data_IF_946853073779
#
_entry.id   IF_946853073779
#
_cell.length_a   1.000
_cell.length_b   1.000
_cell.length_c   1.000
_cell.angle_alpha   90.00
_cell.angle_beta   90.00
_cell.angle_gamma   90.00
#
_symmetry.space_group_name_H-M   'P 1'
#
loop_
_entity.id
_entity.type
_entity.pdbx_description
1 polymer ?
#
# COMPACT_ATOMS: atom_id res chain seq x y z
N UNK A 1 -17.64 -1.93 4.82
CA UNK A 1 -16.83 -0.56 5.21
C UNK A 1 -15.66 -0.63 3.72
N UNK A 2 -16.05 0.69 3.09
CA UNK A 2 -15.00 0.95 2.12
C UNK A 2 -14.12 1.97 2.27
N UNK A 3 -12.74 1.61 2.66
CA UNK A 3 -11.90 2.75 3.18
C UNK A 3 -11.01 3.59 2.06
N UNK A 4 -11.55 4.82 1.63
CA UNK A 4 -10.79 5.65 0.58
C UNK A 4 -9.49 5.41 0.63
N UNK A 5 -8.55 4.99 -0.74
CA UNK A 5 -7.78 5.21 -0.53
C UNK A 5 -6.79 6.06 -0.82
N UNK A 6 -7.48 7.27 -0.23
CA UNK A 6 -6.85 8.74 -0.53
C UNK A 6 -6.08 9.40 0.72
N UNK A 7 -6.71 9.09 1.81
CA UNK A 7 -6.12 9.72 3.50
C UNK A 7 -5.07 9.45 4.37
N UNK A 8 -4.19 8.24 3.11
CA UNK A 8 -3.26 7.40 3.97
C UNK A 8 -2.18 8.38 4.27
N UNK A 9 -1.27 9.14 5.27
CA UNK A 9 0.01 9.50 5.55
C UNK A 9 0.72 8.80 5.35
N UNK A 10 0.76 7.32 5.41
CA UNK A 10 2.20 6.06 5.83
C UNK A 10 1.39 4.93 5.19
N UNK A 11 2.23 4.55 4.43
CA UNK A 11 1.76 3.40 3.41
C UNK A 11 3.05 1.93 4.10
N UNK A 12 2.38 1.18 5.11
CA UNK A 12 3.12 0.49 5.29
C UNK A 12 3.51 -1.37 4.12
N UNK A 13 4.16 -2.00 3.87
CA UNK A 13 4.84 -3.00 3.05
C UNK A 13 4.02 -4.23 3.64
N UNK A 14 3.52 -4.90 3.00
CA UNK A 14 2.85 -6.50 3.50
C UNK A 14 4.00 -7.65 4.02
N UNK A 15 5.60 -7.04 4.21
CA UNK A 15 6.79 -7.54 4.38
C UNK A 15 7.02 -7.08 6.15
N UNK A 16 6.49 -5.77 6.33
CA UNK A 16 6.36 -5.44 7.75
C UNK A 16 5.22 -6.16 8.57
N UNK A 17 3.95 -5.78 7.94
CA UNK A 17 2.92 -6.51 8.28
C UNK A 17 2.83 -7.50 8.54
N UNK A 18 3.91 -9.18 8.30
CA UNK A 18 3.76 -9.99 8.37
C UNK A 18 4.75 -9.97 9.82
N UNK A 19 5.51 -9.13 10.53
CA UNK A 19 6.49 -8.93 11.10
C UNK A 19 5.89 -8.42 12.77
N UNK A 20 4.73 -7.50 12.51
CA UNK A 20 4.70 -7.11 13.66
C UNK A 20 2.64 -6.86 12.90
N UNK A 21 1.82 -7.58 14.31
CA UNK A 21 0.62 -6.88 14.41
C UNK A 21 0.41 -5.65 14.41
N UNK A 22 -0.37 -4.97 13.30
CA UNK A 22 -0.44 -3.09 13.09
C UNK A 22 -1.73 -2.93 13.78
N UNK A 23 -2.31 -2.52 14.57
CA UNK A 23 -3.88 -2.12 15.03
C UNK A 23 -4.07 -0.60 15.09
N UNK A 24 -5.17 -0.42 13.84
CA UNK A 24 -5.12 1.32 14.38
C UNK A 24 -6.11 1.45 15.78
N UNK A 25 -5.83 2.60 16.39
CA UNK A 25 -6.74 3.14 17.26
C UNK A 25 -7.16 4.37 17.09
N UNK A 26 -8.16 5.00 16.33
CA UNK A 26 -8.33 6.37 15.78
C UNK A 26 -8.77 7.22 16.77
N UNK A 27 -9.68 6.47 17.87
CA UNK A 27 -10.32 7.23 19.14
C UNK A 27 -8.86 7.81 19.85
N UNK A 28 -8.05 7.34 19.57
CA UNK A 28 -6.35 7.57 20.29
C UNK A 28 -5.31 8.52 19.58
N UNK A 29 -5.90 8.68 18.72
CA UNK A 29 -5.24 9.50 17.44
C UNK A 29 -3.72 8.23 17.48
N UNK A 30 -3.66 7.34 17.21
CA UNK A 30 -2.80 6.46 17.53
C UNK A 30 -2.54 5.08 17.21
N UNK A 31 -1.59 4.25 16.92
CA UNK A 31 -1.92 2.90 16.62
C UNK A 31 -0.64 2.24 17.50
N UNK A 32 -1.23 0.84 17.74
CA UNK A 32 -0.55 -0.62 18.50
C UNK A 32 0.53 -1.22 17.19
N UNK A 33 1.35 -1.28 17.57
CA UNK A 33 1.87 -2.02 16.97
C UNK A 33 2.81 -3.11 17.92
N UNK A 34 2.47 -4.81 17.35
CA UNK A 34 2.51 -5.74 18.55
C UNK A 34 3.29 -6.35 17.37
N UNK A 35 4.65 -7.08 18.52
CA UNK A 35 6.01 -8.43 18.18
C UNK A 35 5.22 -9.70 18.83
N UNK A 36 5.91 -10.82 18.66
CA UNK A 36 6.40 -11.74 19.48
C UNK A 36 6.71 -11.81 20.86
N UNK A 37 6.62 -10.67 21.53
CA UNK A 37 7.02 -10.18 23.26
C UNK A 37 6.89 -8.95 23.10
N UNK A 38 6.43 -8.13 22.52
CA UNK A 38 6.45 -6.79 22.47
C UNK A 38 5.73 -5.88 22.50
N UNK A 39 4.87 -5.43 23.19
CA UNK A 39 3.61 -4.11 22.11
C UNK A 39 4.18 -2.68 22.63
N UNK A 40 4.01 -1.71 21.29
CA UNK A 40 4.41 -0.28 21.60
C UNK A 40 3.31 0.50 21.32
N UNK A 41 2.31 1.08 22.17
CA UNK A 41 1.33 2.38 21.33
C UNK A 41 2.20 3.31 20.53
N UNK A 42 1.75 3.89 19.53
CA UNK A 42 2.47 5.18 19.01
C UNK A 42 1.13 6.04 18.31
N UNK A 43 1.67 7.42 19.06
CA UNK A 43 0.43 7.79 18.85
C UNK A 43 1.30 8.80 17.60
N UNK A 44 0.42 8.83 16.56
CA UNK A 44 0.56 10.12 15.49
C UNK A 44 0.00 11.23 15.76
N UNK A 45 0.84 12.39 15.67
CA UNK A 45 0.50 13.48 15.72
C UNK A 45 0.82 14.59 14.39
N UNK A 46 0.06 15.36 14.35
CA UNK A 46 0.21 16.14 13.07
C UNK A 46 1.55 17.31 13.32
N UNK A 47 2.19 17.02 12.07
CA UNK A 47 3.75 18.16 12.31
C UNK A 47 3.40 19.79 12.93
N UNK A 48 2.13 20.01 12.23
CA UNK A 48 2.38 21.10 13.19
C UNK A 48 2.35 21.26 14.77
N UNK A 49 1.47 20.25 15.46
CA UNK A 49 1.73 19.85 16.76
C UNK A 49 3.43 19.77 17.75
N UNK A 50 3.77 18.53 16.83
CA UNK A 50 5.54 18.56 17.16
C UNK A 50 6.06 20.37 17.37
N UNK A 51 5.73 20.70 16.31
CA UNK A 51 6.55 21.69 16.13
C UNK A 51 6.67 22.65 17.36
N UNK A 52 5.12 23.24 18.00
CA UNK A 52 4.57 24.01 18.92
C UNK A 52 4.98 22.88 20.47
N UNK A 53 5.36 21.56 20.37
CA UNK A 53 5.73 20.91 21.08
C UNK A 53 7.22 21.22 21.75
N UNK A 54 8.12 21.27 20.46
CA UNK A 54 9.30 21.56 20.41
C UNK A 54 10.33 23.10 20.96
N UNK A 55 8.86 23.96 20.45
CA UNK A 55 9.38 25.39 21.38
C UNK A 55 8.95 25.26 22.49
N UNK A 56 8.51 24.51 23.73
CA UNK A 56 7.89 24.13 24.91
C UNK A 56 9.50 23.29 25.58
N UNK A 57 10.50 22.75 25.03
CA UNK A 57 11.13 21.60 25.75
C UNK A 57 10.97 20.49 26.14
N UNK A 58 9.68 20.07 25.51
CA UNK A 58 9.16 18.74 25.61
C UNK A 58 10.32 17.91 24.63
N UNK A 59 10.38 16.42 25.61
CA UNK A 59 11.30 15.60 24.90
C UNK A 59 10.41 15.24 23.93
N UNK A 60 10.85 15.58 22.53
CA UNK A 60 10.62 14.13 21.20
C UNK A 60 10.94 13.30 20.63
N UNK A 61 11.18 12.18 20.60
CA UNK A 61 11.72 11.42 20.02
C UNK A 61 11.02 11.49 18.66
N UNK A 62 12.12 11.64 17.33
CA UNK A 62 11.57 10.80 16.29
C UNK A 62 12.30 10.13 15.31
N UNK A 63 11.38 9.13 15.05
CA UNK A 63 11.55 7.68 14.51
C UNK A 63 11.69 8.30 12.94
N UNK A 64 12.75 8.19 11.75
CA UNK A 64 12.36 7.72 10.68
C UNK A 64 12.99 6.72 9.73
N UNK A 65 11.57 6.58 9.00
CA UNK A 65 11.75 5.54 8.04
C UNK A 65 13.16 5.46 6.95
N UNK A 66 14.10 4.38 7.21
CA UNK A 66 15.27 4.51 6.51
C UNK A 66 14.39 3.04 4.91
N UNK A 67 14.68 3.95 3.86
CA UNK A 67 13.88 3.35 2.67
C UNK A 67 15.64 2.50 2.38
N UNK A 68 15.53 1.12 3.09
CA UNK A 68 16.41 0.46 2.71
C UNK A 68 16.79 0.06 1.32
N UNK A 69 17.07 0.36 0.06
CA UNK A 69 17.70 0.08 -1.19
C UNK A 69 17.55 -1.37 -1.30
N UNK A 70 16.46 -2.12 -2.17
CA UNK A 70 16.83 -3.08 -2.46
C UNK A 70 17.45 -3.99 -3.59
N UNK A 71 18.99 -3.55 -2.85
CA UNK A 71 20.25 -3.71 -4.05
C UNK A 71 20.72 -5.62 -3.85
N UNK A 72 19.97 -6.20 -2.51
CA UNK A 72 19.94 -7.56 -1.86
C UNK A 72 19.38 -8.31 -3.58
N UNK A 73 20.78 -8.82 -3.94
CA UNK A 73 20.30 -9.90 -4.99
C UNK A 73 20.62 -11.16 -3.52
N UNK A 74 19.04 -11.42 -3.79
CA UNK A 74 18.86 -13.04 -3.33
C UNK A 74 19.08 -13.54 -3.77
N UNK A 75 20.19 -14.85 -3.18
CA UNK A 75 20.17 -16.30 -4.05
C UNK A 75 18.81 -17.04 -3.66
N UNK A 76 18.68 -17.24 -5.43
CA UNK A 76 17.44 -17.70 -5.99
C UNK A 76 17.90 -19.41 -5.67
N UNK A 77 17.23 -20.50 -4.96
CA UNK A 77 17.11 -22.04 -5.05
C UNK A 77 17.47 -22.19 -6.61
N UNK A 78 17.76 -22.80 -6.78
CA UNK A 78 18.31 -23.68 -8.19
C UNK A 78 16.57 -24.34 -8.45
N UNK A 79 14.96 -24.85 -7.40
CA UNK A 79 14.23 -24.73 -7.92
C UNK A 79 13.13 -24.01 -8.33
N UNK A 80 13.65 -22.94 -7.20
CA UNK A 80 12.79 -21.66 -7.56
C UNK A 80 13.01 -21.12 -8.92
N UNK A 81 14.41 -21.19 -9.20
CA UNK A 81 15.14 -20.81 -10.53
C UNK A 81 14.76 -21.23 -11.96
N UNK A 82 14.24 -22.53 -11.52
CA UNK A 82 13.24 -23.52 -12.84
C UNK A 82 11.79 -22.78 -13.02
N UNK A 83 11.68 -22.90 -11.86
CA UNK A 83 10.30 -22.07 -12.01
C UNK A 83 9.74 -20.68 -12.42
N UNK A 84 10.45 -19.99 -12.41
CA UNK A 84 10.83 -18.55 -12.77
C UNK A 84 11.54 -18.61 -14.27
N UNK A 85 12.34 -19.25 -14.66
CA UNK A 85 13.04 -19.37 -15.88
C UNK A 85 11.51 -20.05 -16.60
N UNK A 86 10.98 -21.06 -16.27
CA UNK A 86 9.29 -21.10 -17.09
C UNK A 86 8.39 -20.38 -17.10
N UNK A 87 7.84 -19.29 -16.36
CA UNK A 87 7.05 -18.46 -16.45
C UNK A 87 7.72 -16.83 -16.48
N UNK A 88 8.70 -17.13 -17.56
CA UNK A 88 9.04 -15.79 -17.38
C UNK A 88 8.41 -14.66 -18.02
N UNK A 89 7.42 -15.11 -19.43
CA UNK A 89 6.00 -14.41 -19.63
C UNK A 89 5.33 -13.56 -19.12
N UNK A 90 5.34 -14.30 -17.59
CA UNK A 90 3.77 -13.67 -16.28
C UNK A 90 4.81 -12.40 -16.22
N UNK A 91 6.19 -12.25 -15.59
CA UNK A 91 6.52 -10.61 -15.81
C UNK A 91 7.46 -10.05 -16.48
N UNK A 92 6.86 -9.65 -17.36
CA UNK A 92 7.84 -9.84 -18.62
C UNK A 92 8.24 -7.94 -18.26
N UNK A 93 9.38 -7.16 -18.45
CA UNK A 93 9.82 -6.43 -18.06
C UNK A 93 8.99 -4.94 -18.40
N UNK A 94 8.37 -5.05 -19.59
CA UNK A 94 7.76 -4.25 -19.85
C UNK A 94 6.14 -4.84 -20.66
N UNK A 95 5.43 -3.75 -20.66
CA UNK A 95 3.93 -4.37 -20.96
C UNK A 95 4.05 -4.90 -22.48
N UNK A 96 2.70 -5.96 -22.71
CA UNK A 96 2.75 -6.42 -23.91
C UNK A 96 1.95 -5.06 -24.59
N UNK A 97 2.25 -4.81 -26.09
CA UNK A 97 2.15 -3.37 -26.75
C UNK A 97 0.82 -4.06 -27.42
N UNK A 98 0.31 -5.26 -27.41
CA UNK A 98 -1.18 -6.09 -27.83
C UNK A 98 -1.78 -6.20 -26.81
N UNK A 99 -3.17 -6.02 -27.06
CA UNK A 99 -4.31 -6.48 -25.80
C UNK A 99 -4.14 -7.61 -25.74
N UNK A 100 -4.68 -8.26 -24.41
CA UNK A 100 -4.98 -9.49 -24.48
C UNK A 100 -5.91 -10.31 -24.78
N UNK A 101 -5.42 -11.61 -25.79
CA UNK A 101 -6.62 -11.98 -26.54
C UNK A 101 -8.39 -11.79 -25.72
N UNK A 102 -9.30 -11.61 -26.42
CA UNK A 102 -10.61 -12.09 -26.34
C UNK A 102 -11.06 -13.01 -25.28
N UNK A 103 -10.99 -12.96 -24.10
CA UNK A 103 -12.01 -13.91 -22.92
C UNK A 103 -12.85 -14.99 -24.16
N UNK A 104 -13.12 -16.05 -23.63
CA UNK A 104 -14.46 -16.55 -24.33
C UNK A 104 -15.50 -16.45 -23.15
N UNK A 105 -15.32 -15.45 -22.57
CA UNK A 105 -16.44 -15.14 -21.31
C UNK A 105 -16.50 -13.78 -21.69
N UNK A 106 -17.01 -12.80 -22.50
CA UNK A 106 -17.38 -11.47 -21.94
C UNK A 106 -18.50 -10.80 -20.93
N UNK A 107 -17.94 -10.67 -19.84
CA UNK A 107 -18.51 -9.84 -18.42
C UNK A 107 -19.59 -8.49 -18.77
N UNK A 108 -20.80 -8.99 -19.38
CA UNK A 108 -21.75 -7.85 -19.70
C UNK A 108 -22.00 -7.10 -18.53
N UNK A 109 -21.76 -5.98 -17.85
CA UNK A 109 -22.24 -5.43 -16.88
C UNK A 109 -24.07 -5.24 -17.61
N UNK A 110 -24.87 -5.61 -16.65
CA UNK A 110 -26.18 -5.33 -17.40
C UNK A 110 -26.79 -3.96 -16.31
N UNK A 111 -27.51 -2.69 -17.19
CA UNK A 111 -27.59 -1.37 -16.79
C UNK A 111 -29.10 -1.83 -16.73
N UNK A 112 -29.81 -1.02 -15.66
CA UNK A 112 -30.61 -0.48 -15.37
C UNK A 112 -31.61 0.16 -16.52
N UNK A 113 -32.03 0.14 -17.02
CA UNK A 113 -32.99 1.28 -17.98
C UNK A 113 -32.86 2.68 -17.00
N UNK A 114 -32.55 3.86 -18.07
CA UNK A 114 -32.35 5.01 -17.40
C UNK A 114 -30.52 5.39 -16.52
N UNK A 115 -30.02 4.26 -16.50
CA UNK A 115 -28.89 4.64 -15.77
C UNK A 115 -27.75 5.86 -16.32
N UNK A 116 -27.16 6.51 -15.45
CA UNK A 116 -26.17 7.59 -16.16
C UNK A 116 -24.92 7.43 -15.41
N UNK A 117 -23.89 7.39 -16.63
CA UNK A 117 -22.59 7.31 -16.48
C UNK A 117 -22.15 8.31 -15.17
N UNK A 118 -21.43 7.68 -14.06
CA UNK A 118 -20.82 8.31 -13.48
C UNK A 118 -19.66 9.59 -13.09
N UNK A 119 -19.61 9.86 -14.65
CA UNK A 119 -18.38 11.26 -14.87
C UNK A 119 -18.53 11.13 -16.30
N UNK A 120 -19.74 12.27 -16.56
CA UNK A 120 -19.88 13.19 -17.74
C UNK A 120 -18.62 13.99 -17.68
N UNK A 121 -17.60 13.64 -18.49
CA UNK A 121 -16.69 14.34 -18.87
C UNK A 121 -17.59 15.08 -20.57
N UNK A 122 -18.15 16.26 -20.09
CA UNK A 122 -18.27 17.51 -21.10
C UNK A 122 -17.27 17.46 -21.85
N UNK A 123 -17.09 17.18 -22.82
CA UNK A 123 -16.49 17.02 -24.04
C UNK A 123 -16.18 18.90 -24.24
N UNK A 124 -15.39 19.44 -23.90
CA UNK A 124 -14.88 21.02 -24.05
C UNK A 124 -15.22 21.08 -25.74
N UNK A 125 -15.59 21.66 -26.28
CA UNK A 125 -15.45 22.03 -27.68
C UNK A 125 -14.33 22.52 -28.59
#
# INVERSE_FOLDING_TARGET
>A
MVIPLGDFEIILGIYFLRKVIFVPFPHLDGVMIMNEGNSSFIKVLPAIVVDKGLGKGETTFLAALVKIKSDVKVEVLDCVAKVLKQFVDLMPPELPKKLPPRRDIDHKIKLLPGSIAPVTTQSIP
#
